data_IF_470123821112
#
_entry.id   IF_470123821112
#
_cell.length_a   1.000
_cell.length_b   1.000
_cell.length_c   1.000
_cell.angle_alpha   90.00
_cell.angle_beta   90.00
_cell.angle_gamma   90.00
#
_symmetry.space_group_name_H-M   'P 1'
#
loop_
_entity.id
_entity.type
_entity.pdbx_description
1 polymer ?
#
# COMPACT_ATOMS: atom_id res chain seq x y z
N UNK A 1 -8.57 10.77 22.32
CA UNK A 1 -8.96 11.28 21.00
C UNK A 1 -9.10 9.96 20.13
N UNK A 2 -10.44 9.55 20.14
CA UNK A 2 -11.13 8.82 19.77
C UNK A 2 -10.72 8.64 17.82
N UNK A 3 -9.73 7.57 17.64
CA UNK A 3 -9.28 7.57 16.58
C UNK A 3 -10.37 6.48 16.04
N UNK A 4 -11.33 6.85 15.32
CA UNK A 4 -12.26 6.17 14.42
C UNK A 4 -11.81 5.15 13.26
N UNK A 5 -10.82 4.64 13.86
CA UNK A 5 -10.33 3.66 12.44
C UNK A 5 -11.72 2.51 12.31
N UNK A 6 -11.89 2.72 10.91
CA UNK A 6 -13.26 2.10 11.22
C UNK A 6 -12.59 0.80 10.33
N UNK A 7 -13.16 -0.89 11.33
CA UNK A 7 -12.39 -1.68 10.96
C UNK A 7 -13.15 -2.50 9.57
N UNK A 8 -12.55 -2.51 8.71
CA UNK A 8 -12.70 -2.64 7.26
C UNK A 8 -12.42 -4.42 6.98
N UNK A 9 -13.39 -5.10 7.20
CA UNK A 9 -12.63 -6.62 6.48
C UNK A 9 -11.67 -6.46 5.07
N UNK A 10 -10.56 -7.19 5.24
CA UNK A 10 -9.80 -7.62 4.21
C UNK A 10 -10.23 -6.78 3.01
N UNK A 11 -11.22 -7.77 2.31
CA UNK A 11 -12.14 -7.42 1.01
C UNK A 11 -12.40 -5.73 0.92
N UNK A 12 -12.70 -5.30 1.90
CA UNK A 12 -13.57 -3.60 1.55
C UNK A 12 -12.34 -2.66 1.71
N UNK A 13 -11.23 -3.51 2.63
CA UNK A 13 -10.17 -2.32 2.95
C UNK A 13 -9.57 -2.45 1.67
N UNK A 14 -9.44 -3.69 1.04
CA UNK A 14 -8.23 -3.58 -0.56
C UNK A 14 -9.29 -2.50 -1.13
N UNK A 15 -10.23 -2.98 -1.74
CA UNK A 15 -11.36 -2.39 -2.26
C UNK A 15 -11.45 -0.45 -2.81
N UNK A 16 -11.03 0.02 -1.39
CA UNK A 16 -10.99 1.31 -0.58
C UNK A 16 -9.96 1.89 -1.54
N UNK A 17 -8.80 1.12 -0.44
CA UNK A 17 -7.29 1.12 -1.13
C UNK A 17 -7.19 1.32 -2.78
N UNK A 18 -7.60 0.19 -3.68
CA UNK A 18 -7.56 0.45 -4.75
C UNK A 18 -7.67 1.82 -4.92
N UNK A 19 -9.43 1.98 -4.80
CA UNK A 19 -10.24 3.17 -5.37
C UNK A 19 -9.39 4.57 -5.09
N UNK A 20 -8.96 4.27 -3.60
CA UNK A 20 -7.89 6.24 -3.30
C UNK A 20 -7.03 6.41 -4.58
N UNK A 21 -6.04 4.86 -4.30
CA UNK A 21 -4.64 5.16 -5.26
C UNK A 21 -4.85 5.77 -6.19
N UNK A 22 -6.21 4.43 -7.43
CA UNK A 22 -6.53 5.44 -8.52
C UNK A 22 -7.18 6.82 -8.97
N UNK A 23 -7.65 7.24 -7.83
CA UNK A 23 -8.47 8.25 -8.04
C UNK A 23 -6.82 9.61 -7.68
N UNK A 24 -6.57 9.16 -6.69
CA UNK A 24 -4.68 10.16 -6.26
C UNK A 24 -4.13 10.45 -7.20
N UNK A 25 -4.14 9.27 -8.18
CA UNK A 25 -3.30 9.51 -9.39
C UNK A 25 -3.95 10.38 -10.83
N UNK A 26 -5.18 10.77 -10.75
CA UNK A 26 -5.94 11.05 -11.98
C UNK A 26 -6.62 12.69 -11.16
N UNK A 27 -7.25 12.86 -10.13
CA UNK A 27 -8.05 13.57 -8.97
C UNK A 27 -9.73 13.53 -10.42
N UNK A 28 -10.39 12.04 -10.39
CA UNK A 28 -11.04 11.83 -11.11
C UNK A 28 -11.97 10.67 -10.87
N UNK A 29 -13.70 10.26 -11.16
CA UNK A 29 -14.14 9.32 -10.45
C UNK A 29 -13.61 8.08 -11.53
N UNK A 30 -13.12 6.85 -10.39
CA UNK A 30 -13.07 5.96 -11.14
C UNK A 30 -13.48 4.89 -11.28
N UNK A 31 -13.75 4.27 -12.48
CA UNK A 31 -14.42 3.39 -12.95
C UNK A 31 -14.42 1.58 -11.96
N UNK A 32 -15.53 0.94 -11.70
CA UNK A 32 -15.37 -0.01 -11.34
C UNK A 32 -14.45 -1.31 -11.95
N UNK A 33 -14.79 -1.35 -13.19
CA UNK A 33 -13.80 -2.26 -13.88
C UNK A 33 -12.31 -2.11 -13.59
N UNK A 34 -11.52 -1.07 -13.46
CA UNK A 34 -10.58 -0.61 -13.22
C UNK A 34 -9.83 -1.19 -11.93
N UNK A 35 -10.86 -0.80 -11.09
CA UNK A 35 -10.88 -1.28 -9.79
C UNK A 35 -11.18 -2.72 -9.87
N UNK A 36 -11.82 -3.24 -10.09
CA UNK A 36 -11.48 -4.92 -9.99
C UNK A 36 -10.76 -5.50 -10.78
N UNK A 37 -10.40 -5.11 -11.81
CA UNK A 37 -8.63 -5.14 -12.42
C UNK A 37 -7.70 -5.30 -11.54
N UNK A 38 -7.49 -4.28 -10.12
CA UNK A 38 -6.24 -3.83 -9.51
C UNK A 38 -6.70 -4.49 -8.33
N UNK A 39 -7.22 -5.23 -7.69
CA UNK A 39 -7.84 -6.34 -6.75
C UNK A 39 -8.17 -7.49 -7.35
N UNK A 40 -8.19 -7.86 -8.91
CA UNK A 40 -8.18 -9.32 -9.20
C UNK A 40 -9.53 -9.81 -8.69
N UNK A 41 -10.81 -9.29 -9.14
CA UNK A 41 -12.15 -9.61 -8.80
C UNK A 41 -12.41 -9.29 -9.85
N UNK A 42 -13.97 -9.98 -10.02
CA UNK A 42 -15.21 -9.54 -10.67
C UNK A 42 -15.89 -8.00 -10.50
N UNK A 43 -15.95 -7.50 -11.59
CA UNK A 43 -16.64 -5.59 -11.51
C UNK A 43 -18.05 -5.88 -10.56
N UNK A 44 -18.85 -7.36 -11.12
CA UNK A 44 -20.10 -6.85 -10.07
C UNK A 44 -19.68 -7.13 -8.61
N UNK A 45 -18.64 -7.99 -8.05
CA UNK A 45 -17.59 -7.93 -7.01
C UNK A 45 -17.85 -6.72 -6.14
N UNK A 46 -16.70 -5.77 -6.96
CA UNK A 46 -16.09 -4.66 -7.03
C UNK A 46 -17.40 -3.79 -6.50
N UNK A 47 -18.41 -3.73 -7.34
CA UNK A 47 -20.20 -3.06 -7.63
C UNK A 47 -20.78 -3.23 -6.18
N UNK A 48 -21.09 -4.11 -5.68
CA UNK A 48 -21.13 -4.87 -4.39
C UNK A 48 -20.81 -4.09 -3.05
N UNK A 49 -19.19 -4.52 -2.98
CA UNK A 49 -18.09 -3.72 -2.11
C UNK A 49 -18.68 -2.38 -2.04
N UNK A 50 -18.35 -1.57 -3.34
CA UNK A 50 -18.84 -0.16 -3.90
C UNK A 50 -19.75 0.41 -2.47
N UNK A 51 -21.21 -0.34 -2.98
CA UNK A 51 -21.95 0.00 -2.39
C UNK A 51 -22.20 -0.35 -0.75
N UNK A 52 -21.13 -1.04 -0.51
CA UNK A 52 -21.41 -1.06 1.28
C UNK A 52 -20.17 -0.11 1.92
N UNK A 53 -19.17 0.30 0.80
CA UNK A 53 -18.59 1.62 1.25
C UNK A 53 -19.53 2.54 1.17
N UNK A 54 -20.31 2.75 0.16
CA UNK A 54 -20.73 4.27 0.19
C UNK A 54 -21.47 4.60 1.37
N UNK A 55 -22.41 2.88 1.20
CA UNK A 55 -23.56 2.77 3.19
C UNK A 55 -22.59 3.67 4.24
N UNK A 56 -21.41 3.48 4.33
CA UNK A 56 -20.33 3.61 5.69
C UNK A 56 -20.10 5.51 5.29
N UNK A 57 -20.48 6.01 4.06
CA UNK A 57 -20.11 7.12 3.96
C UNK A 57 -18.14 7.55 3.40
N UNK A 58 -17.89 6.02 2.90
CA UNK A 58 -16.11 6.05 2.47
C UNK A 58 -16.39 6.35 0.97
N UNK A 59 -17.28 6.25 0.39
CA UNK A 59 -17.43 6.60 -1.42
C UNK A 59 -18.97 7.14 -1.71
N UNK A 60 -18.53 7.85 -2.76
CA UNK A 60 -19.20 8.07 -3.39
C UNK A 60 -19.90 7.80 -4.97
N UNK A 61 -20.74 7.67 -5.48
CA UNK A 61 -21.20 7.42 -7.02
C UNK A 61 -21.33 8.10 -8.03
N UNK A 62 -20.52 8.67 -8.79
CA UNK A 62 -20.72 9.83 -9.73
C UNK A 62 -21.18 9.61 -11.07
N UNK A 63 -22.45 9.69 -11.38
CA UNK A 63 -23.58 8.52 -12.33
C UNK A 63 -22.91 9.41 -13.95
N UNK A 64 -23.02 8.58 -14.88
CA UNK A 64 -22.84 9.15 -16.06
C UNK A 64 -21.81 8.23 -16.97
N UNK A 65 -21.33 8.71 -18.07
CA UNK A 65 -20.68 7.71 -19.17
C UNK A 65 -19.21 7.76 -18.47
N UNK A 66 -18.86 9.50 -17.90
CA UNK A 66 -17.57 9.55 -17.29
C UNK A 66 -17.55 9.31 -15.74
N UNK A 67 -18.45 8.72 -15.43
CA UNK A 67 -18.92 8.39 -13.81
C UNK A 67 -18.05 7.05 -13.41
N UNK A 68 -18.09 7.06 -12.12
CA UNK A 68 -17.67 6.37 -11.28
C UNK A 68 -17.65 6.08 -9.75
N UNK A 69 -16.96 6.15 -9.16
CA UNK A 69 -16.74 6.22 -7.42
C UNK A 69 -15.35 6.86 -7.56
N UNK A 70 -15.88 7.50 -6.28
CA UNK A 70 -14.81 9.06 -5.79
C UNK A 70 -15.03 8.24 -4.33
N UNK A 71 -13.50 8.68 -3.56
CA UNK A 71 -12.81 8.55 -2.51
C UNK A 71 -13.89 9.86 -1.26
N UNK A 72 -14.14 9.54 0.06
CA UNK A 72 -14.62 10.82 0.70
C UNK A 72 -13.82 10.91 1.56
N UNK A 73 -13.73 12.06 1.90
CA UNK A 73 -12.60 12.56 3.19
C UNK A 73 -12.39 11.19 3.99
N UNK A 74 -13.21 11.16 4.73
CA UNK A 74 -13.47 9.69 5.56
C UNK A 74 -13.12 8.82 5.00
N UNK A 75 -12.51 8.10 3.95
CA UNK A 75 -12.19 7.40 3.19
C UNK A 75 -10.60 7.23 3.60
N UNK A 76 -9.78 8.55 3.53
CA UNK A 76 -8.44 8.96 3.40
C UNK A 76 -8.06 8.31 4.83
N UNK A 77 -9.00 9.26 5.98
CA UNK A 77 -8.87 8.88 7.55
C UNK A 77 -9.10 7.61 7.73
N UNK A 78 -10.09 6.95 6.98
CA UNK A 78 -9.92 5.52 7.47
C UNK A 78 -8.90 4.46 7.15
N UNK A 79 -8.34 5.18 6.37
CA UNK A 79 -7.38 4.41 5.37
C UNK A 79 -5.45 4.61 6.42
N UNK A 80 -5.69 5.76 7.49
CA UNK A 80 -4.79 6.60 7.54
C UNK A 80 -3.74 7.23 7.04
N UNK A 81 -4.35 7.50 5.88
CA UNK A 81 -4.05 8.39 5.07
C UNK A 81 -4.11 9.73 5.24
N UNK A 82 -3.01 10.45 5.74
CA UNK A 82 -3.19 11.95 5.77
C UNK A 82 -2.87 12.33 4.48
N UNK A 83 -3.52 13.48 3.51
CA UNK A 83 -3.07 14.02 2.83
C UNK A 83 -1.83 14.70 2.66
N UNK A 84 -1.53 15.24 3.53
CA UNK A 84 -0.65 16.55 3.99
C UNK A 84 0.61 15.64 4.35
N UNK A 85 0.90 14.51 4.99
CA UNK A 85 1.95 13.53 5.37
C UNK A 85 2.68 13.17 4.39
N UNK A 86 3.76 13.70 4.04
CA UNK A 86 4.92 13.52 2.96
C UNK A 86 5.68 12.23 3.61
N UNK A 87 5.03 11.08 3.48
CA UNK A 87 5.51 9.70 3.74
C UNK A 87 6.48 9.27 2.54
N UNK A 88 8.03 10.06 2.74
CA UNK A 88 9.07 9.55 2.45
C UNK A 88 9.06 8.72 1.91
N UNK A 89 8.38 8.81 0.26
CA UNK A 89 8.87 7.33 -0.71
C UNK A 89 9.81 6.35 -0.61
N UNK A 90 9.60 5.14 -0.25
CA UNK A 90 10.45 4.13 0.19
C UNK A 90 10.90 3.49 -0.93
N UNK A 91 12.51 4.02 -1.78
CA UNK A 91 12.67 3.27 -2.81
C UNK A 91 12.53 1.58 -3.08
N UNK A 92 11.40 0.88 -3.69
CA UNK A 92 12.00 -0.35 -4.18
C UNK A 92 12.44 -0.66 -5.55
N UNK A 93 13.91 -1.43 -5.15
CA UNK A 93 14.47 -1.67 -6.52
C UNK A 93 14.01 -2.67 -7.11
N UNK A 94 13.50 -3.05 -7.90
CA UNK A 94 13.20 -4.14 -8.77
C UNK A 94 13.96 -4.19 -9.68
N UNK A 95 14.63 -5.24 -10.44
CA UNK A 95 15.54 -4.77 -11.34
C UNK A 95 16.37 -3.51 -12.16
N UNK A 96 16.90 -2.66 -10.86
CA UNK A 96 17.22 -1.68 -11.56
C UNK A 96 16.21 0.02 -11.42
N UNK A 97 15.08 -0.68 -11.37
CA UNK A 97 14.01 0.60 -11.54
C UNK A 97 13.33 0.78 -9.84
N UNK A 98 13.73 2.34 -9.92
CA UNK A 98 13.02 2.72 -8.62
C UNK A 98 11.75 2.75 -8.75
N UNK A 99 10.69 2.40 -7.95
CA UNK A 99 9.59 2.68 -8.02
C UNK A 99 9.33 3.35 -6.13
N UNK A 100 8.86 4.37 -6.91
CA UNK A 100 8.06 5.54 -5.08
C UNK A 100 7.01 5.23 -5.07
N UNK A 101 7.38 4.17 -3.76
CA UNK A 101 5.81 3.52 -2.94
C UNK A 101 6.28 4.05 -1.42
N UNK A 102 4.97 4.58 -0.78
CA UNK A 102 4.89 4.68 0.01
C UNK A 102 4.37 3.65 1.18
N UNK A 103 5.36 3.68 2.36
CA UNK A 103 5.46 2.48 3.54
C UNK A 103 5.07 3.17 4.61
N UNK A 104 3.65 2.25 5.13
CA UNK A 104 2.84 2.97 5.79
C UNK A 104 3.95 2.26 7.58
N UNK A 105 4.17 1.33 7.02
CA UNK A 105 4.81 0.12 8.27
C UNK A 105 5.70 -1.08 8.35
N UNK A 106 6.69 -1.13 8.82
CA UNK A 106 7.97 -2.03 8.55
C UNK A 106 8.01 -3.04 10.30
N UNK A 107 7.35 -4.16 10.42
CA UNK A 107 7.14 -4.78 11.32
C UNK A 107 8.82 -5.85 11.47
N UNK A 108 9.40 -6.34 12.30
CA UNK A 108 10.41 -7.20 12.35
C UNK A 108 9.60 -8.26 12.82
N UNK A 109 9.41 -9.19 12.00
CA UNK A 109 8.63 -10.68 12.34
C UNK A 109 10.15 -11.93 13.12
N UNK A 110 10.83 -11.52 13.18
CA UNK A 110 11.71 -12.20 13.77
C UNK A 110 13.30 -11.71 13.67
N UNK A 111 13.57 -11.63 14.90
CA UNK A 111 15.13 -10.98 15.17
C UNK A 111 16.24 -12.23 15.74
N UNK A 112 15.61 -13.16 16.55
CA UNK A 112 16.32 -13.67 17.39
C UNK A 112 16.66 -15.31 16.49
N UNK A 113 16.91 -15.31 15.68
CA UNK A 113 17.35 -16.02 14.77
C UNK A 113 19.13 -15.42 13.98
N UNK A 114 19.89 -16.26 13.85
CA UNK A 114 21.03 -15.49 13.18
C UNK A 114 21.10 -15.46 11.89
N UNK A 115 20.29 -16.25 11.19
CA UNK A 115 19.87 -16.45 9.51
C UNK A 115 18.95 -15.81 9.21
N UNK A 116 17.52 -16.20 10.01
CA UNK A 116 16.11 -15.99 9.87
C UNK A 116 15.46 -15.25 9.90
N UNK A 117 16.20 -13.29 9.92
CA UNK A 117 15.75 -12.34 10.43
C UNK A 117 14.55 -11.71 8.81
N UNK A 118 13.67 -11.55 9.21
CA UNK A 118 12.33 -11.63 8.86
C UNK A 118 11.67 -10.10 9.13
N UNK A 119 11.17 -9.60 8.57
CA UNK A 119 10.54 -7.64 7.87
C UNK A 119 8.94 -8.08 7.40
N UNK A 120 7.90 -7.85 7.77
CA UNK A 120 6.63 -7.72 7.47
C UNK A 120 6.93 -6.09 6.97
N UNK A 121 6.41 -5.64 5.67
CA UNK A 121 6.40 -4.32 5.37
C UNK A 121 5.09 -4.20 4.46
N UNK A 122 4.49 -3.19 4.92
CA UNK A 122 3.05 -2.60 4.59
C UNK A 122 3.47 -1.12 3.63
N UNK A 123 2.56 -1.09 2.73
CA UNK A 123 2.31 -0.09 1.87
C UNK A 123 1.16 0.42 1.52
N UNK A 124 0.99 1.80 1.02
CA UNK A 124 -0.14 2.15 0.94
C UNK A 124 -0.15 2.06 -0.97
N UNK A 125 0.32 1.71 -1.66
CA UNK A 125 -0.25 1.18 -3.10
C UNK A 125 0.08 -0.08 -2.91
N UNK A 126 -0.99 -0.91 -3.77
CA UNK A 126 -1.10 -2.55 -4.08
C UNK A 126 0.58 -2.31 -5.04
N UNK A 127 1.39 -2.95 -5.36
CA UNK A 127 2.84 -3.61 -5.86
C UNK A 127 2.17 -4.50 -7.14
N UNK A 128 1.66 -4.24 -8.03
CA UNK A 128 1.17 -4.53 -9.08
C UNK A 128 2.37 -5.73 -9.83
N UNK A 129 3.43 -5.07 -9.94
CA UNK A 129 4.92 -6.07 -10.26
C UNK A 129 5.39 -6.36 -9.26
N UNK A 130 5.46 -6.65 -7.93
CA UNK A 130 6.52 -7.69 -7.35
C UNK A 130 6.00 -9.06 -7.53
N UNK A 131 7.09 -9.91 -7.38
CA UNK A 131 7.09 -10.80 -6.91
C UNK A 131 7.76 -11.88 -5.72
N UNK A 132 7.95 -12.99 -5.59
CA UNK A 132 8.77 -13.87 -4.73
C UNK A 132 9.93 -13.56 -5.77
N UNK A 133 10.97 -13.57 -4.63
CA UNK A 133 12.50 -13.17 -5.07
C UNK A 133 13.23 -12.09 -5.55
N UNK A 134 11.94 -11.46 -5.38
CA UNK A 134 12.68 -10.08 -5.93
C UNK A 134 13.45 -9.28 -5.25
N UNK A 135 14.51 -8.80 -5.26
CA UNK A 135 15.35 -7.66 -4.20
C UNK A 135 14.69 -6.42 -3.99
N UNK A 136 14.62 -6.50 -2.42
CA UNK A 136 13.20 -5.12 -2.26
C UNK A 136 14.69 -4.07 -0.96
N UNK A 137 14.98 -3.15 -1.19
CA UNK A 137 15.11 -2.26 -0.57
C UNK A 137 13.80 -1.27 0.12
N UNK A 138 14.21 -0.81 1.55
CA UNK A 138 12.93 -0.17 2.11
C UNK A 138 13.30 1.02 3.05
N UNK A 139 13.83 2.22 2.99
CA UNK A 139 14.16 3.43 3.14
C UNK A 139 14.54 4.26 2.30
N UNK A 140 15.34 5.32 2.47
CA UNK A 140 15.76 6.00 4.51
C UNK A 140 14.74 6.40 4.86
N UNK A 141 14.18 5.73 6.15
CA UNK A 141 13.06 6.38 7.26
C UNK A 141 13.40 7.68 7.40
N UNK A 142 12.37 8.61 7.36
CA UNK A 142 12.62 10.32 7.63
C UNK A 142 13.54 10.28 9.08
N UNK A 143 13.11 10.17 10.28
CA UNK A 143 13.82 9.96 11.78
C UNK A 143 14.89 9.27 11.65
N UNK A 144 14.90 7.76 10.97
CA UNK A 144 16.61 7.00 11.53
C UNK A 144 17.39 6.77 10.17
N UNK A 145 17.29 7.23 9.63
CA UNK A 145 17.58 6.82 8.33
C UNK A 145 17.88 5.53 7.90
N UNK A 146 16.93 4.69 8.40
CA UNK A 146 16.73 3.42 8.36
C UNK A 146 16.53 2.78 7.32
N UNK A 147 17.71 1.60 6.75
CA UNK A 147 17.79 1.20 5.19
C UNK A 147 17.32 -0.21 5.75
N UNK A 148 16.12 -1.14 5.24
CA UNK A 148 16.02 -2.59 5.46
C UNK A 148 16.22 -3.03 3.65
N UNK A 149 17.33 -3.78 3.81
CA UNK A 149 17.31 -4.67 1.93
C UNK A 149 17.15 -5.99 2.24
N UNK A 150 16.34 -6.83 1.78
CA UNK A 150 16.29 -8.02 1.60
C UNK A 150 15.37 -8.66 0.39
N UNK A 151 15.28 -10.13 0.21
CA UNK A 151 14.65 -10.88 -0.77
C UNK A 151 12.77 -10.94 -0.59
N UNK A 152 12.20 -10.99 -1.33
CA UNK A 152 10.78 -11.11 -1.32
C UNK A 152 10.28 -12.57 -1.11
N UNK A 153 9.89 -13.20 0.41
CA UNK A 153 9.84 -14.30 0.49
C UNK A 153 8.28 -14.39 0.60
N UNK A 154 7.33 -13.31 0.82
CA UNK A 154 5.97 -13.71 0.48
C UNK A 154 5.40 -12.55 0.30
N UNK A 155 4.05 -12.58 -0.67
CA UNK A 155 3.48 -11.26 -0.84
C UNK A 155 2.00 -11.67 0.08
N UNK A 156 1.80 -11.17 0.64
CA UNK A 156 0.46 -11.14 1.23
C UNK A 156 -0.65 -10.34 0.91
N UNK A 157 -2.02 -9.94 1.20
CA UNK A 157 -2.86 -9.46 0.90
C UNK A 157 -3.34 -9.42 -0.36
N UNK A 158 -3.56 -8.10 -1.27
CA UNK A 158 -3.59 -8.17 -2.44
C UNK A 158 -2.24 -7.65 -3.55
N UNK A 159 -0.95 -7.63 -2.35
CA UNK A 159 0.35 -7.06 -3.36
C UNK A 159 0.56 -5.72 -2.35
N UNK A 160 -0.22 -5.12 -1.25
CA UNK A 160 0.16 -4.23 -0.49
C UNK A 160 0.65 -4.53 0.93
N UNK A 161 1.17 -5.94 0.69
CA UNK A 161 1.39 -6.56 2.27
C UNK A 161 2.83 -7.42 1.96
N UNK A 162 4.12 -7.17 2.34
CA UNK A 162 5.13 -8.69 1.70
C UNK A 162 6.12 -8.48 3.27
N UNK A 163 6.55 -10.23 3.06
CA UNK A 163 7.69 -10.76 4.14
C UNK A 163 8.47 -10.56 2.84
N UNK A 164 9.83 -9.83 3.81
CA UNK A 164 10.81 -9.75 3.10
C UNK A 164 12.39 -10.94 4.12
N UNK A 165 12.95 -11.36 3.85
CA UNK A 165 14.11 -12.01 4.02
C UNK A 165 15.32 -11.24 4.35
N UNK A 166 15.33 -10.30 5.54
CA UNK A 166 16.66 -9.65 5.42
C UNK A 166 17.92 -9.81 5.22
N UNK A 167 18.73 -9.24 3.78
CA UNK A 167 20.22 -9.93 4.03
C UNK A 167 20.84 -8.33 4.78
N UNK A 168 20.54 -7.34 4.55
CA UNK A 168 21.17 -6.60 5.13
C UNK A 168 19.96 -4.97 6.08
N UNK A 169 20.77 -4.45 7.38
CA UNK A 169 19.74 -3.74 7.97
C UNK A 169 20.69 -2.37 8.37
N UNK A 170 20.80 -1.03 8.12
CA UNK A 170 21.50 -0.15 8.14
C UNK A 170 20.67 1.21 8.91
N UNK A 171 21.49 1.72 9.51
CA UNK A 171 20.44 2.94 10.17
C UNK A 171 21.75 3.24 11.34
N UNK A 172 22.35 4.90 11.03
CA UNK A 172 21.87 5.54 9.60
C UNK A 172 22.21 5.15 8.75
N UNK A 173 21.50 5.01 7.02
CA UNK A 173 22.24 4.72 6.09
C UNK A 173 23.06 5.74 5.61
N UNK A 174 23.98 6.00 5.58
CA UNK A 174 25.18 6.39 4.74
C UNK A 174 25.50 6.54 3.24
N UNK A 175 25.08 7.44 2.55
CA UNK A 175 25.71 6.94 1.28
C UNK A 175 26.97 7.13 1.07
N UNK A 176 27.84 6.51 1.61
CA UNK A 176 29.36 6.35 1.48
C UNK A 176 29.75 5.92 0.43
N UNK A 177 29.21 6.71 -1.08
CA UNK A 177 29.22 6.18 -2.13
C UNK A 177 29.14 7.37 -2.99
N UNK A 178 30.02 8.29 -3.58
CA UNK A 178 31.23 9.88 -3.22
C UNK A 178 31.86 9.95 -3.48
#
# INVERSE_FOLDING_TARGET
>A
MDSNTLDLSPPHQNTLTALVNEYSKSDSPVKSARIAEQVNRTEGSVKNQMRKLSALGLVDSVPGPRGGYEPTETAFHALERDQDADGEKVVVAQNYDRVDVTVDEITLTNVHHPTDCRARVHFQDILEEIEIGDALAVGPTPEFDLVVVGEVAEILGTGDEVILEIGKMEAPFTDDAL
#
